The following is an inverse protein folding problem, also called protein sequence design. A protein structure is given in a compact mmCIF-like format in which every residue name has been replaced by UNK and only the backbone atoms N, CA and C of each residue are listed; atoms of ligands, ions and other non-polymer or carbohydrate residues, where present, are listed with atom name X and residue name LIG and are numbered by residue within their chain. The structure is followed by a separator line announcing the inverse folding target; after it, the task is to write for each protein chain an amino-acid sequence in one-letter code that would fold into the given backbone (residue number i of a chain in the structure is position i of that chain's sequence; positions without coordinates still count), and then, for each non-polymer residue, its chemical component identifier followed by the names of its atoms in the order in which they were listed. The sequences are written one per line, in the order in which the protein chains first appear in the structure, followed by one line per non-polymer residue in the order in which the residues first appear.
data_IF_013162424019
#
_entry.id   IF_013162424019
#
_cell.length_a   1.000
_cell.length_b   1.000
_cell.length_c   1.000
_cell.angle_alpha   90.00
_cell.angle_beta   90.00
_cell.angle_gamma   90.00
#
_symmetry.space_group_name_H-M   'P 1'
#
loop_
_entity.id
_entity.type
_entity.pdbx_description
1 polymer ?
#
# COMPACT_ATOMS: atom_id res chain seq x y z
N UNK A 1 -5.62 5.48 -18.45
CA UNK A 1 -4.77 5.87 -18.83
C UNK A 1 -3.83 5.80 -17.36
N UNK A 2 -2.42 6.00 -17.69
CA UNK A 2 -1.45 5.30 -16.55
C UNK A 2 -0.77 6.73 -15.89
N UNK A 3 -0.88 7.25 -14.56
CA UNK A 3 -0.14 8.29 -14.14
C UNK A 3 0.91 7.67 -13.16
N UNK A 4 2.22 8.59 -13.13
CA UNK A 4 3.12 7.84 -12.79
C UNK A 4 2.84 9.01 -10.91
N UNK A 5 2.61 9.79 -10.23
CA UNK A 5 2.06 10.30 -9.28
C UNK A 5 1.15 11.39 -8.83
N UNK A 6 0.46 11.67 -7.99
CA UNK A 6 -0.63 12.44 -7.64
C UNK A 6 -0.73 13.03 -6.33
N UNK A 7 -1.81 14.05 -6.25
CA UNK A 7 -1.94 14.75 -4.98
C UNK A 7 -3.68 14.88 -4.76
N UNK A 8 -3.85 14.24 -3.58
CA UNK A 8 -5.10 14.70 -3.07
C UNK A 8 -5.71 15.70 -2.32
N UNK A 9 -6.41 16.61 -3.59
CA UNK A 9 -6.86 17.99 -2.75
C UNK A 9 -8.62 17.50 -1.61
N UNK A 10 -8.74 17.95 -0.48
CA UNK A 10 -9.66 17.21 0.44
C UNK A 10 -9.56 18.01 1.24
N UNK A 11 -10.82 18.19 2.20
CA UNK A 11 -10.74 18.90 3.30
C UNK A 11 -10.34 18.62 4.55
N UNK A 12 -10.21 16.98 4.09
CA UNK A 12 -9.60 15.76 5.12
C UNK A 12 -8.52 15.36 5.21
N UNK A 13 -7.89 16.30 4.41
CA UNK A 13 -5.77 16.06 4.19
C UNK A 13 -5.39 17.44 4.24
N UNK A 14 -4.40 17.91 4.84
CA UNK A 14 -3.22 18.70 5.29
C UNK A 14 -2.03 18.13 4.85
N UNK A 15 -1.53 18.71 4.17
CA UNK A 15 0.09 18.73 3.86
C UNK A 15 0.94 19.60 4.53
N UNK A 16 2.14 18.98 5.07
CA UNK A 16 3.23 19.48 5.90
C UNK A 16 4.35 19.61 5.24
N UNK A 17 5.44 19.98 5.68
CA UNK A 17 7.09 20.18 5.13
C UNK A 17 7.49 18.37 5.40
N UNK A 18 6.72 17.72 6.53
CA UNK A 18 7.42 16.10 6.26
C UNK A 18 6.40 15.14 6.82
N UNK A 19 5.03 15.57 6.72
CA UNK A 19 3.80 14.84 7.34
C UNK A 19 2.72 15.15 6.55
N UNK A 20 1.80 14.22 6.29
CA UNK A 20 0.49 13.94 6.16
C UNK A 20 -0.27 14.18 6.84
N UNK A 21 -1.44 15.10 7.38
CA UNK A 21 -2.78 14.60 8.45
C UNK A 21 -3.74 14.62 7.62
N UNK A 22 -4.36 13.02 7.89
CA UNK A 22 -5.94 12.66 7.19
C UNK A 22 -6.81 12.22 8.09
N UNK A 23 -7.74 12.85 8.04
CA UNK A 23 -9.24 12.43 8.91
C UNK A 23 -10.12 11.24 8.22
N UNK A 24 -10.69 10.29 9.10
CA UNK A 24 -11.04 9.34 7.94
C UNK A 24 -11.84 8.57 8.72
N UNK A 25 -13.19 8.79 8.73
CA UNK A 25 -14.06 8.05 9.05
C UNK A 25 -14.37 6.65 9.49
N UNK A 26 -14.46 5.85 10.04
CA UNK A 26 -14.54 4.24 9.90
C UNK A 26 -15.73 3.97 10.15
N UNK A 27 -16.57 3.67 9.12
CA UNK A 27 -18.23 3.20 9.12
C UNK A 27 -18.03 1.53 9.50
N UNK A 28 -18.97 1.34 11.08
CA UNK A 28 -19.02 -0.23 10.96
C UNK A 28 -19.44 -0.44 11.95
N UNK A 29 -19.86 -1.89 12.14
CA UNK A 29 -21.01 -1.94 12.73
C UNK A 29 -21.31 -2.56 14.36
N UNK A 30 -21.90 -2.22 15.16
CA UNK A 30 -21.69 -3.65 16.48
C UNK A 30 -22.29 -4.50 16.84
N UNK A 31 -22.42 -5.16 17.06
CA UNK A 31 -23.22 -6.63 17.34
C UNK A 31 -23.65 -6.75 18.82
N UNK A 32 -24.73 -6.93 19.42
CA UNK A 32 -25.05 -7.10 20.87
C UNK A 32 -26.39 -8.25 20.68
N UNK A 33 -26.28 -8.85 22.03
CA UNK A 33 -27.04 -9.98 22.39
C UNK A 33 -27.72 -9.60 23.44
N UNK A 34 -29.16 -9.06 23.49
CA UNK A 34 -29.64 -8.19 24.17
C UNK A 34 -30.88 -9.22 24.69
N UNK A 35 -30.89 -8.89 25.96
CA UNK A 35 -32.35 -9.56 26.68
C UNK A 35 -33.09 -8.46 26.31
N UNK A 36 -34.68 -8.76 25.67
CA UNK A 36 -35.48 -7.66 25.65
C UNK A 36 -37.22 -8.46 26.14
N UNK A 37 -37.34 -7.94 27.15
CA UNK A 37 -39.03 -8.29 27.71
C UNK A 37 -38.43 -10.13 27.43
N UNK A 38 -37.52 -10.46 28.78
CA UNK A 38 -37.60 -12.08 28.16
C UNK A 38 -37.00 -12.72 27.48
N UNK A 39 -36.62 -12.23 26.02
CA UNK A 39 -36.37 -13.13 24.73
C UNK A 39 -35.02 -12.04 24.38
N UNK A 40 -34.10 -13.23 24.54
CA UNK A 40 -32.88 -12.54 23.70
C UNK A 40 -32.91 -11.96 22.25
N UNK A 41 -32.62 -10.89 21.66
CA UNK A 41 -32.37 -10.67 20.61
C UNK A 41 -30.98 -10.28 20.43
N UNK A 42 -30.70 -10.58 18.90
CA UNK A 42 -29.40 -9.88 17.84
C UNK A 42 -29.81 -8.08 17.63
N UNK A 43 -29.04 -7.27 18.17
CA UNK A 43 -29.18 -5.94 17.89
C UNK A 43 -27.81 -5.72 16.92
N UNK A 44 -28.20 -5.32 15.94
CA UNK A 44 -27.16 -4.92 14.66
C UNK A 44 -27.16 -3.30 15.01
N UNK A 45 -25.97 -2.51 14.87
CA UNK A 45 -26.00 -1.23 15.69
C UNK A 45 -24.62 0.03 15.05
N UNK A 46 -25.01 0.26 13.54
CA UNK A 46 -23.79 0.85 12.73
C UNK A 46 -23.49 1.85 13.33
N UNK A 47 -22.48 2.31 13.36
CA UNK A 47 -20.87 3.10 14.14
C UNK A 47 -19.92 3.39 13.43
N UNK A 48 -19.76 5.12 13.85
CA UNK A 48 -18.89 5.13 12.90
C UNK A 48 -17.83 5.41 13.91
N UNK A 49 -16.51 5.45 13.53
CA UNK A 49 -15.28 5.89 14.36
C UNK A 49 -14.30 6.58 14.08
N UNK A 50 -14.50 8.12 14.14
CA UNK A 50 -13.57 8.74 13.78
C UNK A 50 -12.25 8.74 13.76
N UNK A 51 -11.04 8.53 12.85
CA UNK A 51 -9.30 8.50 12.98
C UNK A 51 -8.70 9.62 12.67
N UNK A 52 -7.53 10.32 13.50
CA UNK A 52 -6.71 11.08 12.61
C UNK A 52 -5.48 10.38 12.37
N UNK A 53 -4.99 10.49 11.13
CA UNK A 53 -4.03 9.73 11.07
C UNK A 53 -2.70 10.82 10.03
N UNK A 54 -1.63 10.54 11.49
CA UNK A 54 -0.28 11.40 10.52
C UNK A 54 0.37 10.50 9.89
N UNK A 55 0.98 10.49 8.71
CA UNK A 55 1.89 9.82 8.32
C UNK A 55 3.19 11.05 8.23
N UNK A 56 4.17 10.06 8.31
CA UNK A 56 5.56 10.97 7.96
C UNK A 56 5.78 10.72 6.73
N UNK A 57 6.33 11.75 6.40
CA UNK A 57 6.65 11.44 4.63
C UNK A 57 7.90 11.02 4.28
N UNK A 58 8.94 11.12 5.65
CA UNK A 58 10.38 10.95 5.26
C UNK A 58 10.56 9.23 4.45
N UNK A 59 11.21 9.00 3.93
CA UNK A 59 11.60 7.37 3.16
C UNK A 59 12.99 7.13 3.91
N UNK A 60 13.39 6.88 4.95
CA UNK A 60 14.49 6.47 5.72
C UNK A 60 15.45 5.29 4.84
N UNK A 61 17.26 5.20 4.97
CA UNK A 61 17.63 4.20 4.92
C UNK A 61 16.72 2.41 5.94
N UNK A 62 16.69 1.88 5.51
CA UNK A 62 15.95 0.57 6.07
C UNK A 62 17.14 -0.60 6.46
N UNK A 63 17.36 -0.54 7.73
CA UNK A 63 18.29 -2.05 7.80
C UNK A 63 17.02 -3.03 7.81
N UNK A 64 17.98 -4.31 7.17
CA UNK A 64 17.25 -5.49 7.23
C UNK A 64 17.55 -6.84 7.81
N UNK A 65 17.58 -7.40 8.92
CA UNK A 65 18.02 -8.36 9.70
C UNK A 65 17.02 -9.67 9.29
N UNK A 66 17.73 -10.63 8.61
CA UNK A 66 16.96 -12.00 7.92
C UNK A 66 17.66 -13.59 9.35
N UNK A 67 16.28 -13.92 9.73
CA UNK A 67 16.94 -15.47 10.33
C UNK A 67 16.82 -16.50 9.38
N UNK A 68 17.82 -17.01 8.62
CA UNK A 68 18.59 -18.07 8.08
C UNK A 68 18.92 -16.48 6.76
N UNK A 69 19.10 -16.32 6.60
CA UNK A 69 19.92 -15.11 5.82
C UNK A 69 20.43 -16.10 4.56
N UNK A 70 21.55 -17.19 4.41
CA UNK A 70 21.87 -17.89 3.63
C UNK A 70 21.15 -19.13 3.05
N UNK A 71 19.65 -18.84 3.68
CA UNK A 71 18.77 -19.94 2.95
C UNK A 71 18.44 -19.29 1.59
N UNK A 72 17.31 -20.43 0.65
CA UNK A 72 16.97 -19.80 -0.98
C UNK A 72 16.11 -18.49 -1.22
N UNK A 73 15.29 -18.28 0.29
CA UNK A 73 14.95 -16.96 0.21
C UNK A 73 15.72 -15.36 0.40
N UNK A 74 16.58 -16.01 1.62
CA UNK A 74 17.65 -14.95 1.99
C UNK A 74 18.46 -14.10 1.05
N UNK A 75 19.08 -15.50 -0.03
CA UNK A 75 19.65 -15.69 -0.93
C UNK A 75 19.01 -14.68 -2.13
N UNK A 76 18.10 -15.24 -2.33
CA UNK A 76 17.45 -14.90 -3.63
C UNK A 76 16.98 -13.40 -3.62
N UNK A 77 16.52 -12.44 -2.43
CA UNK A 77 16.20 -11.55 -1.68
C UNK A 77 17.67 -10.65 -2.13
N UNK A 78 18.58 -10.65 -1.68
CA UNK A 78 19.67 -10.20 -1.62
C UNK A 78 20.12 -10.22 -2.54
N UNK A 79 20.49 -11.03 -3.36
CA UNK A 79 20.56 -11.14 -4.86
C UNK A 79 19.32 -10.37 -5.93
N UNK A 80 18.18 -10.34 -6.01
CA UNK A 80 16.79 -9.62 -6.34
C UNK A 80 17.36 -7.77 -5.75
N UNK A 81 17.94 -7.70 -4.49
CA UNK A 81 17.60 -6.22 -4.18
C UNK A 81 19.23 -5.87 -5.41
N UNK A 82 20.44 -6.77 -5.04
CA UNK A 82 21.60 -6.06 -5.49
C UNK A 82 21.34 -5.86 -7.10
N UNK A 83 20.73 -7.01 -8.24
CA UNK A 83 20.87 -7.02 -9.51
C UNK A 83 19.88 -5.60 -9.71
N UNK A 84 18.63 -5.70 -9.02
CA UNK A 84 17.78 -4.05 -9.48
C UNK A 84 18.61 -2.96 -8.80
N UNK A 85 19.17 -2.65 -7.97
CA UNK A 85 20.12 -1.84 -7.58
C UNK A 85 21.37 -1.75 -8.78
N UNK A 86 22.13 -2.12 -9.26
CA UNK A 86 22.94 -2.07 -10.00
C UNK A 86 22.81 -1.65 -11.85
N UNK A 87 21.43 -2.72 -11.51
CA UNK A 87 20.95 -2.33 -13.09
C UNK A 87 21.40 -3.45 -13.90
N UNK A 88 21.35 -5.17 -13.49
CA UNK A 88 22.14 -5.97 -14.06
C UNK A 88 21.19 -6.70 -14.79
N UNK A 89 21.40 -7.26 -16.05
CA UNK A 89 20.96 -7.46 -16.95
C UNK A 89 21.82 -9.14 -17.51
N UNK A 90 21.12 -10.20 -17.90
CA UNK A 90 21.53 -11.64 -18.39
C UNK A 90 21.14 -11.92 -19.41
N UNK A 91 22.17 -12.86 -20.42
CA UNK A 91 21.70 -13.25 -21.63
C UNK A 91 21.06 -14.66 -20.93
N UNK A 92 19.38 -15.02 -22.11
CA UNK A 92 18.96 -16.17 -21.98
C UNK A 92 19.10 -16.78 -23.29
N UNK A 93 18.25 -18.52 -23.00
CA UNK A 93 18.30 -19.09 -25.01
C UNK A 93 17.27 -17.45 -25.90
N UNK A 94 16.38 -17.20 -25.01
CA UNK A 94 15.36 -16.21 -25.99
C UNK A 94 16.14 -14.83 -26.23
N UNK A 95 16.09 -14.37 -25.22
CA UNK A 95 16.84 -12.64 -24.83
C UNK A 95 17.54 -12.49 -23.93
N UNK A 96 17.76 -11.07 -23.63
CA UNK A 96 18.53 -10.36 -22.42
C UNK A 96 17.32 -10.36 -21.41
N UNK A 97 17.44 -10.40 -20.32
CA UNK A 97 16.53 -10.51 -19.43
C UNK A 97 17.09 -8.94 -18.16
N UNK A 98 16.70 -8.24 -17.83
CA UNK A 98 16.13 -7.08 -16.61
C UNK A 98 16.07 -7.63 -15.45
N UNK A 99 16.56 -6.90 -14.78
CA UNK A 99 16.51 -7.42 -12.94
C UNK A 99 15.24 -6.27 -12.92
N UNK A 100 13.84 -7.02 -12.03
CA UNK A 100 12.82 -6.29 -12.29
C UNK A 100 12.07 -6.80 -10.57
N UNK A 101 11.36 -6.34 -10.58
CA UNK A 101 10.31 -6.66 -9.60
C UNK A 101 9.25 -7.18 -9.62
N UNK A 102 8.89 -8.12 -10.31
CA UNK A 102 7.76 -8.60 -10.84
C UNK A 102 7.52 -9.88 -9.82
N UNK A 103 5.97 -10.20 -9.47
CA UNK A 103 5.65 -10.77 -8.30
C UNK A 103 5.69 -9.79 -7.16
N UNK A 104 5.80 -8.69 -7.17
CA UNK A 104 6.07 -7.45 -5.61
C UNK A 104 4.53 -6.49 -5.92
N UNK A 105 3.91 -6.48 -5.33
CA UNK A 105 2.82 -5.89 -5.09
C UNK A 105 3.01 -4.59 -5.04
N UNK A 106 4.12 -4.45 -3.99
CA UNK A 106 4.31 -2.97 -3.60
C UNK A 106 4.98 -2.32 -5.28
N UNK A 107 6.03 -2.98 -5.47
CA UNK A 107 6.98 -2.25 -6.83
C UNK A 107 6.21 -2.80 -8.22
N UNK A 108 5.15 -3.76 -8.58
CA UNK A 108 5.43 -3.97 -9.72
C UNK A 108 3.41 -4.08 -10.10
N UNK A 109 2.91 -3.44 -9.07
CA UNK A 109 0.71 -3.47 -9.02
C UNK A 109 0.87 -2.11 -9.21
N UNK A 110 -0.62 -1.39 -9.75
CA UNK A 110 -1.44 -0.64 -10.08
C UNK A 110 -2.54 -0.53 -8.77
N UNK A 111 -2.87 0.67 -8.48
CA UNK A 111 -4.49 1.02 -8.22
C UNK A 111 -5.25 1.78 -9.12
N UNK A 112 -6.05 1.72 -8.92
CA UNK A 112 -7.34 2.55 -9.71
C UNK A 112 -7.47 3.85 -8.66
N UNK A 113 -6.84 5.40 -9.53
CA UNK A 113 -7.64 6.66 -8.29
C UNK A 113 -8.79 7.16 -8.84
N UNK A 114 -9.02 7.00 -9.61
CA UNK A 114 -10.83 7.13 -10.21
C UNK A 114 -10.90 7.30 -12.02
N UNK A 115 -11.37 8.37 -12.78
CA UNK A 115 -11.51 8.16 -14.06
C UNK A 115 -11.66 9.50 -14.35
N UNK A 116 -11.57 9.50 -16.04
CA UNK A 116 -11.21 11.08 -16.81
C UNK A 116 -11.41 10.80 -18.11
N UNK A 117 -12.80 11.10 -18.52
CA UNK A 117 -13.08 11.60 -19.42
C UNK A 117 -13.88 10.06 -20.14
N UNK A 118 -14.74 9.09 -19.04
CA UNK A 118 -14.49 7.86 -19.16
C UNK A 118 -13.78 6.80 -19.09
N UNK A 119 -12.29 7.12 -18.96
CA UNK A 119 -11.31 5.99 -19.09
C UNK A 119 -10.76 6.39 -17.97
N UNK A 120 -10.93 4.40 -16.98
CA UNK A 120 -10.47 4.61 -15.91
C UNK A 120 -8.34 5.26 -15.45
N UNK A 121 -8.37 5.73 -14.64
CA UNK A 121 -6.64 6.36 -14.25
C UNK A 121 -5.88 5.36 -13.50
N UNK A 122 -5.46 4.79 -13.64
CA UNK A 122 -4.30 4.12 -12.48
C UNK A 122 -2.87 4.60 -12.58
N UNK A 123 -2.59 4.24 -11.11
CA UNK A 123 -1.31 5.07 -10.41
C UNK A 123 -0.68 3.48 -10.06
N UNK A 124 1.08 3.58 -9.84
CA UNK A 124 1.86 2.33 -9.55
C UNK A 124 1.65 2.69 -8.04
N UNK A 125 1.23 1.18 -7.52
CA UNK A 125 1.17 1.24 -6.39
C UNK A 125 1.66 1.84 -5.04
N UNK A 126 3.10 2.26 -5.42
CA UNK A 126 3.71 2.82 -4.44
C UNK A 126 3.51 4.29 -4.41
N UNK A 127 3.00 4.49 -5.94
CA UNK A 127 2.89 6.22 -5.83
C UNK A 127 1.73 6.49 -4.43
N UNK A 128 0.88 6.13 -4.32
CA UNK A 128 0.02 6.30 -2.99
C UNK A 128 0.29 6.79 -1.33
N UNK A 129 1.52 6.68 -1.62
CA UNK A 129 2.22 6.84 0.07
C UNK A 129 3.81 7.19 -0.44
N UNK A 130 4.18 7.94 0.33
CA UNK A 130 5.94 7.98 0.15
C UNK A 130 6.79 6.54 0.88
N UNK A 131 7.02 5.58 -0.06
CA UNK A 131 7.42 4.36 0.16
C UNK A 131 9.17 3.99 -0.11
#
# INVERSE_FOLDING_TARGET
MFIESFKVESPNVKYTDGEIHSVYNYETTEVAHENKSGTYQWVVKPKTVKYEFKTDTRVPKLGVMLVGWGGNNGSTLTGGVIANREGISWATKDKVQQANYFGSLTQASSIRVGSYNGEEIHAPFKSLLPM
#
